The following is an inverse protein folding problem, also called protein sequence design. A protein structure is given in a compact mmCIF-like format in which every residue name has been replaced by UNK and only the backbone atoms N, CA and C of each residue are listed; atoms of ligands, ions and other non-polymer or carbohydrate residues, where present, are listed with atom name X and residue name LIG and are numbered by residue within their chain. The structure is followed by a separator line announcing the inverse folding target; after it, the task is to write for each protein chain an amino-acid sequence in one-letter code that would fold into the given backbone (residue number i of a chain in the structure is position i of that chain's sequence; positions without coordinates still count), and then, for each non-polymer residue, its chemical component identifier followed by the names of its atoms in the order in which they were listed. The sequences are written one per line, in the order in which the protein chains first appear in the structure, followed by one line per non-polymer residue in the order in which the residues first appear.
data_IF_328988967135
#
_entry.id   IF_328988967135
#
_cell.length_a   1.000
_cell.length_b   1.000
_cell.length_c   1.000
_cell.angle_alpha   90.00
_cell.angle_beta   90.00
_cell.angle_gamma   90.00
#
_symmetry.space_group_name_H-M   'P 1'
#
loop_
_entity.id
_entity.type
_entity.pdbx_description
1 polymer ?
#
# COMPACT_ATOMS: atom_id res chain seq x y z
N UNK A 1 19.08 -4.60 -43.26
CA UNK A 1 18.71 -3.62 -41.90
C UNK A 1 17.08 -3.22 -41.70
N UNK A 2 16.38 -3.78 -42.87
CA UNK A 2 15.31 -3.55 -43.30
C UNK A 2 13.95 -4.19 -41.76
N UNK A 3 14.53 -5.37 -41.19
CA UNK A 3 13.77 -6.06 -40.06
C UNK A 3 14.08 -5.96 -38.64
N UNK A 4 15.03 -4.88 -38.55
CA UNK A 4 15.56 -4.09 -37.15
C UNK A 4 14.73 -3.05 -36.73
N UNK A 5 13.99 -2.50 -37.88
CA UNK A 5 13.09 -1.03 -37.28
C UNK A 5 11.61 -1.83 -36.47
N UNK A 6 11.06 -3.04 -37.33
CA UNK A 6 9.86 -3.66 -36.81
C UNK A 6 10.36 -4.50 -35.39
N UNK A 7 11.88 -4.93 -35.38
CA UNK A 7 11.75 -5.81 -33.88
C UNK A 7 12.12 -5.07 -33.04
N UNK A 8 12.67 -3.81 -33.07
CA UNK A 8 12.88 -2.48 -32.45
C UNK A 8 11.24 -2.07 -31.46
N UNK A 9 10.73 -2.00 -32.35
CA UNK A 9 8.96 -1.46 -31.99
C UNK A 9 8.74 -2.22 -31.67
N UNK A 10 8.56 -3.45 -32.07
CA UNK A 10 7.89 -4.68 -30.96
C UNK A 10 8.49 -5.06 -29.76
N UNK A 11 9.65 -4.65 -29.17
CA UNK A 11 10.58 -4.68 -28.00
C UNK A 11 10.01 -3.97 -26.95
N UNK A 12 9.68 -2.88 -27.97
CA UNK A 12 9.36 -1.56 -27.08
C UNK A 12 7.83 -1.33 -26.67
N UNK A 13 7.56 -2.07 -27.66
CA UNK A 13 5.59 -2.31 -27.50
C UNK A 13 4.98 -3.33 -26.56
N UNK A 14 5.86 -4.11 -26.59
CA UNK A 14 5.17 -5.80 -25.72
C UNK A 14 5.62 -5.79 -24.14
N UNK A 15 6.71 -4.88 -23.43
CA UNK A 15 6.39 -4.71 -22.32
C UNK A 15 5.35 -3.38 -22.02
N UNK A 16 5.50 -2.52 -22.86
CA UNK A 16 4.36 -1.47 -22.07
C UNK A 16 2.91 -2.20 -22.27
N UNK A 17 2.63 -3.01 -23.32
CA UNK A 17 1.42 -3.00 -23.70
C UNK A 17 1.16 -3.97 -22.07
N UNK A 18 1.95 -4.85 -21.59
CA UNK A 18 2.05 -5.55 -20.76
C UNK A 18 2.28 -5.43 -19.34
N UNK A 19 2.61 -4.20 -19.11
CA UNK A 19 2.70 -3.03 -17.87
C UNK A 19 1.35 -2.66 -17.88
N UNK A 20 0.79 -1.71 -18.61
CA UNK A 20 -0.42 -1.25 -18.43
C UNK A 20 -1.21 -2.33 -18.03
N UNK A 21 -1.18 -3.89 -18.51
CA UNK A 21 -2.47 -4.61 -17.97
C UNK A 21 -2.32 -4.93 -17.20
N UNK A 22 -0.62 -4.99 -16.49
CA UNK A 22 -0.82 -5.41 -14.89
C UNK A 22 -1.18 -4.34 -13.97
N UNK A 23 -0.49 -3.09 -14.31
CA UNK A 23 -1.19 -1.63 -13.92
C UNK A 23 -2.96 -2.30 -13.08
N UNK A 24 -3.32 -2.18 -14.64
CA UNK A 24 -4.94 -2.25 -13.93
C UNK A 24 -5.19 -3.35 -13.06
N UNK A 25 -4.81 -4.37 -13.26
CA UNK A 25 -5.54 -5.44 -12.50
C UNK A 25 -5.20 -5.14 -10.75
N UNK A 26 -3.91 -4.27 -10.60
CA UNK A 26 -3.50 -4.09 -9.04
C UNK A 26 -4.62 -3.16 -8.93
N UNK A 27 -4.76 -2.02 -8.90
CA UNK A 27 -5.55 -1.21 -9.26
C UNK A 27 -7.43 -1.66 -9.17
N UNK A 28 -7.97 -2.67 -9.81
CA UNK A 28 -8.89 -3.40 -9.69
C UNK A 28 -9.13 -4.16 -8.67
N UNK A 29 -8.05 -5.06 -8.24
CA UNK A 29 -7.97 -5.81 -6.58
C UNK A 29 -7.91 -5.01 -5.41
N UNK A 30 -7.32 -3.39 -5.58
CA UNK A 30 -7.56 -2.96 -4.80
C UNK A 30 -9.07 -1.75 -4.45
N UNK A 31 -9.23 -1.51 -5.14
CA UNK A 31 -10.79 -1.12 -5.05
C UNK A 31 -11.86 -2.33 -4.71
N UNK A 32 -11.49 -3.71 -5.36
CA UNK A 32 -12.46 -4.82 -4.91
C UNK A 32 -12.04 -4.77 -2.94
N UNK A 33 -11.19 -4.43 -2.60
CA UNK A 33 -10.83 -4.88 -1.58
C UNK A 33 -11.89 -3.79 -0.71
N UNK A 34 -11.41 -2.39 -1.20
CA UNK A 34 -12.31 -1.45 -0.07
C UNK A 34 -13.82 -1.67 -0.50
N UNK A 35 -14.52 -2.17 -1.62
CA UNK A 35 -15.81 -2.48 -1.32
C UNK A 35 -16.19 -3.58 -0.57
N UNK A 36 -15.60 -4.34 -0.20
CA UNK A 36 -16.03 -4.94 1.38
C UNK A 36 -15.50 -4.42 2.76
N UNK A 37 -15.35 -3.25 2.45
CA UNK A 37 -15.43 -2.39 3.78
C UNK A 37 -16.93 -2.47 4.31
N UNK A 38 -16.94 -2.55 5.55
CA UNK A 38 -18.22 -2.18 6.67
C UNK A 38 -18.46 -1.08 7.66
N UNK A 39 -19.04 -0.56 7.73
CA UNK A 39 -19.40 -0.07 8.84
C UNK A 39 -19.06 -0.92 10.35
N UNK A 40 -18.33 -0.33 11.18
CA UNK A 40 -18.06 -1.07 12.67
C UNK A 40 -17.11 -2.17 12.25
N UNK A 41 -16.00 -2.32 11.28
CA UNK A 41 -14.83 -3.14 11.47
C UNK A 41 -13.69 -2.01 11.67
N UNK A 42 -12.92 -3.23 12.45
CA UNK A 42 -11.80 -2.78 12.89
C UNK A 42 -11.14 -2.88 11.91
N UNK A 43 -9.82 -1.69 11.45
CA UNK A 43 -8.90 -1.82 10.48
C UNK A 43 -7.68 -1.22 10.53
N UNK A 44 -6.28 -1.38 10.31
CA UNK A 44 -5.32 -1.15 10.13
C UNK A 44 -5.25 -0.19 8.59
N UNK A 45 -4.54 1.08 8.97
CA UNK A 45 -4.05 1.86 7.94
C UNK A 45 -2.55 1.34 7.20
N UNK A 46 -2.08 1.98 6.19
CA UNK A 46 -0.82 1.37 5.76
C UNK A 46 0.29 2.39 6.66
N UNK A 47 -0.20 3.31 7.17
CA UNK A 47 0.86 4.04 8.17
C UNK A 47 0.60 2.90 9.42
N UNK A 48 0.07 2.20 9.80
CA UNK A 48 -0.02 1.60 11.32
C UNK A 48 -1.11 1.97 11.91
N UNK A 49 -2.00 3.24 11.59
CA UNK A 49 -2.77 3.51 12.47
C UNK A 49 -4.09 2.18 12.65
N UNK A 50 -4.65 2.32 14.11
CA UNK A 50 -5.68 1.32 14.15
C UNK A 50 -6.56 2.13 14.58
N UNK A 51 -7.74 2.23 14.28
CA UNK A 51 -9.29 2.51 14.14
C UNK A 51 -10.19 1.78 13.78
N UNK A 52 -11.30 1.85 13.98
CA UNK A 52 -12.81 1.61 13.47
C UNK A 52 -13.54 2.40 12.84
N UNK A 53 -13.79 1.72 11.72
CA UNK A 53 -14.70 2.54 10.44
C UNK A 53 -16.29 3.05 11.47
N UNK A 54 -16.47 4.17 11.28
CA UNK A 54 -17.29 4.92 11.84
C UNK A 54 -18.42 5.43 10.77
N UNK A 55 -17.87 5.78 9.90
CA UNK A 55 -19.14 6.21 7.95
C UNK A 55 -17.89 5.99 7.21
N UNK A 56 -18.45 5.37 5.73
CA UNK A 56 -17.94 5.43 4.43
C UNK A 56 -18.62 6.11 3.72
N UNK A 57 -18.18 6.60 2.40
CA UNK A 57 -17.90 7.48 1.65
C UNK A 57 -17.46 6.84 -0.08
N UNK A 58 -17.93 6.94 -1.11
CA UNK A 58 -17.51 6.68 -2.12
C UNK A 58 -16.00 6.71 -2.23
N UNK A 59 -15.09 7.80 -2.40
CA UNK A 59 -14.23 7.98 -2.17
C UNK A 59 -13.16 7.65 -0.19
N UNK A 60 -13.91 8.42 0.44
CA UNK A 60 -13.16 8.04 2.09
C UNK A 60 -14.00 7.87 2.80
N UNK A 61 -13.40 7.02 4.32
CA UNK A 61 -13.34 6.59 5.64
C UNK A 61 -13.12 7.02 6.64
N UNK A 62 -14.50 6.92 7.60
CA UNK A 62 -14.38 7.97 8.82
C UNK A 62 -13.78 7.09 9.88
N UNK A 63 -12.96 7.56 9.98
CA UNK A 63 -12.17 6.05 11.00
C UNK A 63 -12.38 7.18 12.48
N UNK A 64 -12.41 6.55 13.76
CA UNK A 64 -12.57 6.62 14.97
C UNK A 64 -11.22 5.51 15.47
N UNK A 65 -10.09 6.86 16.14
CA UNK A 65 -8.96 6.51 16.66
C UNK A 65 -9.11 6.36 17.87
N UNK A 66 -9.78 7.32 18.81
CA UNK A 66 -10.10 6.88 20.35
C UNK A 66 -11.38 7.56 20.32
N UNK A 67 -12.30 7.66 21.94
CA UNK A 67 -13.18 7.91 22.20
C UNK A 67 -13.66 9.57 21.78
N UNK A 68 -14.58 9.97 21.09
CA UNK A 68 -14.79 11.17 19.86
C UNK A 68 -14.13 11.76 19.34
N UNK A 69 -12.77 10.65 18.86
CA UNK A 69 -11.80 11.02 18.21
C UNK A 69 -11.66 10.88 16.28
N UNK A 70 -12.60 11.35 15.09
CA UNK A 70 -13.45 11.18 14.41
C UNK A 70 -12.34 11.67 13.01
N UNK A 71 -11.55 10.56 12.03
CA UNK A 71 -10.90 11.19 11.31
C UNK A 71 -11.02 10.80 9.91
N UNK A 72 -11.02 11.67 8.71
CA UNK A 72 -11.33 11.40 7.89
C UNK A 72 -10.20 10.96 6.78
N UNK A 73 -10.20 9.67 6.42
CA UNK A 73 -9.21 9.23 5.28
C UNK A 73 -9.55 8.73 4.19
N UNK A 74 -8.65 8.76 3.36
CA UNK A 74 -9.12 7.86 1.42
C UNK A 74 -8.83 6.51 2.02
N UNK A 75 -10.04 5.70 1.36
CA UNK A 75 -10.40 4.54 1.41
C UNK A 75 -9.19 3.96 0.71
N UNK A 76 -8.01 4.15 -0.01
CA UNK A 76 -7.12 3.66 -0.08
C UNK A 76 -5.67 3.67 0.75
N UNK A 77 -6.48 4.11 2.07
CA UNK A 77 -5.29 4.34 3.21
C UNK A 77 -5.57 3.25 4.06
N UNK A 78 -6.34 2.14 3.71
CA UNK A 78 -6.68 0.66 4.75
C UNK A 78 -5.98 -0.05 3.99
N UNK A 79 -5.36 -0.37 5.30
CA UNK A 79 -4.09 -1.78 4.59
C UNK A 79 -4.83 -3.18 4.89
N UNK A 80 -5.77 -3.35 5.65
CA UNK A 80 -6.20 -4.57 6.38
C UNK A 80 -7.60 -4.19 7.40
N UNK A 81 -8.61 -5.24 7.02
CA UNK A 81 -9.91 -5.32 7.59
C UNK A 81 -9.50 -6.41 8.69
N UNK A 82 -9.79 -6.33 10.21
CA UNK A 82 -9.86 -7.27 11.11
C UNK A 82 -11.42 -7.42 11.57
N UNK A 83 -11.97 -8.04 11.01
CA UNK A 83 -13.13 -9.06 11.84
C UNK A 83 -12.88 -9.81 13.41
N UNK A 84 -13.53 -9.03 13.77
CA UNK A 84 -13.19 -9.23 15.56
C UNK A 84 -14.27 -10.70 15.81
N UNK A 85 -14.33 -11.77 14.46
CA UNK A 85 -14.32 -13.18 14.87
C UNK A 85 -13.45 -13.81 14.68
N UNK A 86 -12.30 -13.64 14.32
CA UNK A 86 -11.37 -14.57 13.57
C UNK A 86 -10.09 -14.49 14.64
N UNK A 87 -10.10 -14.27 15.25
CA UNK A 87 -8.94 -14.38 16.69
C UNK A 87 -9.28 -16.08 17.12
N UNK A 88 -9.11 -17.10 15.59
CA UNK A 88 -7.90 -17.99 16.13
C UNK A 88 -7.89 -18.73 14.46
N UNK A 89 -6.94 -18.93 14.08
CA UNK A 89 -5.95 -19.07 13.36
C UNK A 89 -4.99 -18.36 11.79
N UNK A 90 -4.33 -18.14 12.04
CA UNK A 90 -3.21 -18.33 11.76
C UNK A 90 -1.87 -17.43 11.68
N UNK A 91 -1.14 -18.12 12.87
CA UNK A 91 0.60 -18.61 12.80
C UNK A 91 0.99 -19.56 11.72
N UNK A 92 1.16 -17.96 10.87
CA UNK A 92 2.57 -18.79 9.70
C UNK A 92 3.26 -17.40 9.27
N UNK A 93 4.27 -17.00 9.93
CA UNK A 93 5.42 -17.83 9.65
C UNK A 93 6.02 -18.03 8.43
N UNK A 94 6.85 -16.21 8.58
CA UNK A 94 7.91 -16.66 7.37
C UNK A 94 8.67 -15.36 7.51
N UNK A 95 9.64 -15.39 8.49
CA UNK A 95 10.91 -14.65 8.82
C UNK A 95 11.65 -15.16 7.81
N UNK A 96 11.90 -14.18 6.25
CA UNK A 96 13.11 -13.91 5.79
C UNK A 96 13.35 -12.79 5.49
N UNK A 97 14.37 -12.40 6.39
CA UNK A 97 15.30 -11.80 6.23
C UNK A 97 16.57 -12.10 5.38
N UNK A 98 17.18 -11.49 4.10
CA UNK A 98 18.35 -11.36 3.73
C UNK A 98 19.01 -10.14 4.22
N UNK A 99 19.52 -9.66 4.66
CA UNK A 99 20.57 -8.66 4.81
C UNK A 99 21.58 -8.82 3.60
N UNK A 100 22.63 -8.08 3.18
CA UNK A 100 23.06 -7.61 2.22
C UNK A 100 23.15 -8.02 0.78
N UNK A 101 23.84 -6.08 0.17
CA UNK A 101 24.65 -5.43 0.67
C UNK A 101 24.92 -4.59 -0.91
N UNK A 102 24.30 -3.08 -0.47
CA UNK A 102 25.21 -2.29 -1.75
C UNK A 102 25.26 -1.15 -0.87
N UNK A 103 26.68 -0.88 -0.62
CA UNK A 103 27.21 0.31 -0.17
C UNK A 103 27.38 1.02 -0.70
N UNK A 104 26.69 2.67 -0.32
CA UNK A 104 27.25 3.57 -0.91
C UNK A 104 27.36 5.00 0.61
N UNK A 105 28.63 4.88 1.50
CA UNK A 105 29.25 5.90 1.98
C UNK A 105 28.53 6.67 3.25
N UNK A 106 28.68 7.04 4.23
CA UNK A 106 28.34 7.92 5.39
C UNK A 106 29.09 9.10 5.20
N UNK A 107 28.65 10.26 4.80
CA UNK A 107 28.62 11.73 5.53
C UNK A 107 27.89 12.66 5.20
N UNK A 108 27.81 13.51 5.82
CA UNK A 108 26.79 14.86 5.95
C UNK A 108 25.50 14.93 6.11
N UNK A 109 25.02 14.65 7.41
CA UNK A 109 23.96 15.45 8.21
C UNK A 109 23.83 15.95 9.30
N UNK A 110 24.98 16.19 9.71
CA UNK A 110 25.24 17.01 10.73
C UNK A 110 25.83 18.08 11.02
N UNK A 111 24.79 19.00 9.78
CA UNK A 111 24.66 20.57 10.62
C UNK A 111 24.00 20.91 10.78
N UNK A 112 22.96 20.64 11.85
CA UNK A 112 21.92 21.59 12.32
C UNK A 112 21.84 21.49 13.51
N UNK A 113 22.73 21.57 14.40
CA UNK A 113 22.17 21.48 15.78
C UNK A 113 23.47 21.88 16.56
N UNK A 114 24.28 23.17 16.07
CA UNK A 114 24.95 24.24 16.89
C UNK A 114 25.40 25.41 15.93
N UNK A 115 25.12 26.40 16.27
CA UNK A 115 25.43 27.65 16.03
C UNK A 115 25.01 28.58 16.99
N UNK A 116 25.67 28.51 18.16
CA UNK A 116 25.89 29.62 19.11
C UNK A 116 26.56 30.45 18.28
#
# INVERSE_FOLDING_TARGET
MELLFPLLLVALLVPMFLGIRRQKREAEAVATMQESLKIGDAVTTTSGLWGTVVDLDDDTVDLEIAEDVVTTWLRQAIREVRTVDETTADESGTDETPAATAEETPEQTETRLTKD
#
